data_IF_193309367902
#
_entry.id   IF_193309367902
#
_cell.length_a   1.000
_cell.length_b   1.000
_cell.length_c   1.000
_cell.angle_alpha   90.00
_cell.angle_beta   90.00
_cell.angle_gamma   90.00
#
_symmetry.space_group_name_H-M   'P 1'
#
loop_
_entity.id
_entity.type
_entity.pdbx_description
1 polymer ?
#
# COMPACT_ATOMS: atom_id res chain seq x y z
N UNK A 1 15.15 4.01 -12.20
CA UNK A 1 14.55 3.47 -11.17
C UNK A 1 13.41 2.93 -11.58
N UNK A 2 12.70 1.38 -11.68
CA UNK A 2 11.57 1.24 -11.66
C UNK A 2 10.25 1.08 -10.50
N UNK A 3 9.19 1.56 -10.63
CA UNK A 3 8.36 2.03 -10.01
C UNK A 3 8.26 0.64 -8.98
N UNK A 4 7.85 -0.53 -9.57
CA UNK A 4 7.60 -1.66 -8.88
C UNK A 4 9.10 -2.00 -7.95
N UNK A 5 10.21 -1.35 -7.99
CA UNK A 5 11.61 -1.46 -7.11
C UNK A 5 11.34 -1.01 -5.87
N UNK A 6 10.34 0.29 -5.71
CA UNK A 6 10.26 1.21 -4.51
C UNK A 6 9.43 0.48 -3.32
N UNK A 7 10.07 0.18 -2.01
CA UNK A 7 9.51 -0.59 -1.11
C UNK A 7 8.92 0.29 -0.62
N UNK A 8 7.24 -0.26 0.09
CA UNK A 8 6.54 -0.03 0.91
C UNK A 8 5.93 -0.80 1.67
N UNK A 9 6.39 0.13 2.81
CA UNK A 9 5.55 -0.29 4.21
C UNK A 9 4.09 -0.42 4.72
N UNK A 10 3.41 -1.88 4.75
CA UNK A 10 1.95 -1.44 4.38
C UNK A 10 1.47 -0.90 6.08
N UNK A 11 2.43 -2.05 7.16
CA UNK A 11 1.38 -1.60 8.43
C UNK A 11 1.46 -0.16 8.85
N UNK A 12 0.20 0.01 9.58
CA UNK A 12 -0.19 1.59 10.24
C UNK A 12 1.42 2.07 11.02
N UNK A 13 2.14 1.22 11.83
CA UNK A 13 3.38 1.75 12.17
C UNK A 13 4.40 2.09 11.39
N UNK A 14 4.69 1.40 10.32
CA UNK A 14 5.72 1.96 9.18
C UNK A 14 4.97 2.98 8.28
N UNK A 15 3.99 2.99 8.22
CA UNK A 15 2.93 4.27 7.71
C UNK A 15 3.57 5.41 8.30
N UNK A 16 3.11 5.74 9.64
CA UNK A 16 3.26 6.47 10.61
C UNK A 16 5.10 6.65 10.97
N UNK A 17 5.49 5.80 10.46
CA UNK A 17 7.26 6.41 10.44
C UNK A 17 7.54 7.50 9.13
N UNK A 18 7.19 7.63 8.18
CA UNK A 18 6.71 7.86 6.71
C UNK A 18 6.94 9.38 7.23
N UNK A 19 5.67 9.46 7.74
CA UNK A 19 5.27 11.02 8.20
C UNK A 19 5.99 11.72 8.91
N UNK A 20 7.15 11.26 9.45
CA UNK A 20 8.66 11.66 10.21
C UNK A 20 8.90 12.23 9.39
N UNK A 21 9.08 11.79 7.88
CA UNK A 21 10.14 12.63 6.76
C UNK A 21 9.66 14.31 6.98
N UNK A 22 11.25 14.41 7.13
CA UNK A 22 10.83 16.52 7.31
C UNK A 22 12.26 16.81 6.62
N UNK A 23 11.96 17.70 5.43
CA UNK A 23 12.81 18.51 4.44
C UNK A 23 13.79 19.31 5.51
N UNK A 24 15.17 19.72 5.39
CA UNK A 24 15.52 21.02 5.72
C UNK A 24 15.13 22.07 5.52
N UNK A 25 14.84 22.57 3.93
CA UNK A 25 14.23 23.55 3.49
C UNK A 25 12.86 23.14 2.66
N UNK A 26 12.45 23.99 1.83
CA UNK A 26 11.76 23.85 0.78
C UNK A 26 10.83 25.35 0.04
N UNK A 27 11.69 24.60 -1.28
CA UNK A 27 11.77 26.00 -1.92
C UNK A 27 11.41 25.69 -3.14
N UNK A 28 11.25 26.80 -4.56
CA UNK A 28 10.81 25.88 -5.84
C UNK A 28 11.90 25.48 -6.44
N UNK A 29 12.94 25.16 -6.08
CA UNK A 29 14.08 24.57 -6.84
C UNK A 29 13.80 23.27 -5.82
N UNK A 30 13.64 22.90 -5.49
CA UNK A 30 13.02 21.53 -4.61
C UNK A 30 11.90 20.81 -5.18
N UNK A 31 11.04 21.95 -5.47
CA UNK A 31 9.56 21.26 -6.27
C UNK A 31 10.25 21.35 -7.43
N UNK A 32 11.06 21.70 -8.25
CA UNK A 32 11.55 20.98 -9.62
C UNK A 32 12.18 20.05 -9.92
N UNK A 33 13.15 19.80 -8.44
CA UNK A 33 13.66 18.48 -7.99
C UNK A 33 12.33 17.55 -8.58
N UNK A 34 11.30 17.70 -7.60
CA UNK A 34 10.22 16.11 -6.90
C UNK A 34 10.02 16.46 -8.72
N UNK A 35 9.95 17.47 -9.72
CA UNK A 35 9.48 17.21 -11.22
C UNK A 35 10.07 16.27 -11.75
N UNK A 36 11.36 16.41 -11.72
CA UNK A 36 12.46 15.82 -12.35
C UNK A 36 12.53 14.65 -12.36
N UNK A 37 12.46 14.47 -10.74
CA UNK A 37 12.87 12.75 -10.01
C UNK A 37 11.42 12.27 -10.41
N UNK A 38 10.42 12.67 -10.34
CA UNK A 38 8.96 11.78 -11.28
C UNK A 38 9.84 11.19 -12.96
N UNK A 39 9.63 12.36 -13.30
CA UNK A 39 10.12 11.79 -14.52
C UNK A 39 11.36 11.41 -14.91
N UNK A 40 12.27 10.88 -14.13
CA UNK A 40 13.22 10.29 -14.55
C UNK A 40 12.66 8.62 -14.12
N UNK A 41 11.75 8.71 -13.49
CA UNK A 41 11.54 6.90 -13.09
C UNK A 41 10.49 6.44 -14.31
N UNK A 42 10.94 4.87 -14.14
CA UNK A 42 10.13 3.93 -15.09
C UNK A 42 9.01 3.55 -14.83
N UNK A 43 8.25 3.42 -15.08
CA UNK A 43 6.61 3.87 -15.20
C UNK A 43 5.89 2.43 -15.46
N UNK A 44 6.65 1.92 -16.44
CA UNK A 44 6.16 0.03 -16.70
C UNK A 44 5.23 0.21 -17.32
N UNK A 45 4.98 0.80 -18.40
CA UNK A 45 3.80 1.93 -19.01
C UNK A 45 2.62 2.29 -18.58
N UNK A 46 2.64 1.99 -17.28
CA UNK A 46 1.48 3.30 -16.42
C UNK A 46 1.59 4.66 -16.75
N UNK A 47 0.62 5.52 -16.46
CA UNK A 47 0.56 6.79 -16.57
C UNK A 47 0.26 7.37 -15.44
N UNK A 48 0.91 8.46 -15.22
CA UNK A 48 0.37 9.06 -13.66
C UNK A 48 0.13 10.89 -14.40
N UNK A 49 -0.54 11.63 -13.52
CA UNK A 49 -0.61 12.98 -13.33
C UNK A 49 -0.34 13.61 -11.95
N UNK A 50 1.07 14.37 -11.75
CA UNK A 50 1.15 14.98 -10.11
C UNK A 50 0.93 16.47 -10.18
N UNK A 51 1.49 17.07 -8.61
CA UNK A 51 1.23 18.37 -8.57
C UNK A 51 1.87 18.42 -7.02
N UNK A 52 2.59 19.18 -6.58
CA UNK A 52 3.26 19.96 -6.18
C UNK A 52 2.67 21.45 -5.70
N UNK A 53 1.71 21.02 -4.15
CA UNK A 53 0.99 22.63 -3.79
C UNK A 53 1.35 22.42 -2.77
N UNK A 54 1.51 23.86 -2.09
CA UNK A 54 1.40 24.63 -0.82
C UNK A 54 0.09 24.87 -0.49
N UNK A 55 -0.40 24.65 0.69
CA UNK A 55 -1.51 24.89 1.20
C UNK A 55 -2.31 26.30 1.23
N UNK A 56 -1.34 27.49 0.92
CA UNK A 56 -1.97 28.63 0.47
C UNK A 56 -2.55 28.50 -1.15
N UNK A 57 -2.49 27.73 -1.73
CA UNK A 57 -3.05 27.86 -3.07
C UNK A 57 -1.83 27.62 -4.48
N UNK A 58 -0.29 27.94 -4.10
CA UNK A 58 0.89 27.99 -5.01
C UNK A 58 0.89 26.51 -5.48
N UNK A 59 0.65 26.46 -6.75
CA UNK A 59 1.40 25.16 -7.22
C UNK A 59 2.74 25.50 -7.88
N UNK A 60 3.66 25.16 -7.08
CA UNK A 60 5.35 25.56 -7.83
C UNK A 60 5.47 24.52 -8.99
N UNK A 61 4.69 22.54 -9.22
CA UNK A 61 5.06 22.31 -10.20
C UNK A 61 4.06 21.28 -10.45
N UNK A 62 3.54 21.00 -11.53
CA UNK A 62 2.51 19.99 -12.50
C UNK A 62 3.34 18.88 -13.51
N UNK A 63 2.58 17.94 -13.56
CA UNK A 63 2.97 17.22 -14.62
C UNK A 63 2.04 16.10 -15.09
N UNK A 64 2.30 15.71 -16.34
CA UNK A 64 1.22 14.14 -16.91
C UNK A 64 2.66 13.12 -17.17
N UNK A 65 3.20 12.21 -16.71
CA UNK A 65 3.57 11.29 -17.80
C UNK A 65 2.75 10.27 -18.35
N UNK A 66 2.60 10.04 -19.43
CA UNK A 66 1.57 8.63 -19.97
C UNK A 66 0.59 9.51 -20.36
N UNK A 67 -0.47 8.69 -20.15
CA UNK A 67 -1.95 9.46 -20.74
C UNK A 67 -2.96 9.82 -19.41
N UNK A 68 -3.02 10.56 -19.72
CA UNK A 68 -4.35 10.43 -18.47
C UNK A 68 -5.65 11.04 -17.98
N UNK A 69 -7.11 10.63 -17.87
CA UNK A 69 -7.86 11.30 -18.41
C UNK A 69 -8.64 11.96 -17.39
N UNK A 70 -9.57 13.29 -17.26
CA UNK A 70 -10.07 14.00 -16.31
C UNK A 70 -10.15 13.75 -15.28
N UNK A 71 -10.71 12.64 -14.63
CA UNK A 71 -11.50 12.15 -13.72
C UNK A 71 -9.58 11.94 -12.38
N UNK A 72 -8.73 12.02 -13.13
CA UNK A 72 -7.66 11.61 -12.53
C UNK A 72 -7.65 13.24 -11.65
N UNK A 73 -7.67 13.76 -12.33
CA UNK A 73 -7.40 15.55 -11.83
C UNK A 73 -8.14 15.59 -10.46
N UNK A 74 -9.40 14.80 -10.83
CA UNK A 74 -10.16 14.77 -9.30
C UNK A 74 -9.30 14.25 -8.41
N UNK A 75 -9.06 12.99 -8.30
CA UNK A 75 -8.63 12.29 -7.51
C UNK A 75 -7.09 12.87 -7.36
N UNK A 76 -6.52 13.54 -8.27
CA UNK A 76 -4.87 13.98 -7.12
C UNK A 76 -5.42 15.76 -6.33
N UNK A 77 -6.57 16.29 -6.70
CA UNK A 77 -7.33 17.30 -5.61
C UNK A 77 -7.74 16.68 -4.64
N UNK A 78 -8.49 15.78 -4.62
CA UNK A 78 -9.25 15.30 -3.44
C UNK A 78 -8.35 14.56 -2.33
N UNK A 79 -7.11 13.77 -3.08
CA UNK A 79 -6.09 13.15 -1.99
C UNK A 79 -5.35 14.59 -1.27
N UNK A 80 -4.97 15.81 -2.16
CA UNK A 80 -4.40 16.76 -1.92
C UNK A 80 -4.82 17.69 -0.57
N UNK A 81 -6.32 17.58 -0.60
CA UNK A 81 -7.17 18.24 0.03
C UNK A 81 -7.37 17.31 1.43
N UNK A 82 -7.21 16.04 1.14
CA UNK A 82 -7.24 14.92 2.81
C UNK A 82 -5.98 15.31 3.65
N UNK A 83 -5.09 15.51 2.76
CA UNK A 83 -3.49 15.64 3.78
C UNK A 83 -3.45 17.65 4.11
N UNK A 84 -4.28 18.47 3.29
CA UNK A 84 -4.50 20.05 3.82
C UNK A 84 -5.16 19.76 5.28
N UNK A 85 -6.21 19.16 5.08
CA UNK A 85 -7.16 18.90 5.92
C UNK A 85 -6.61 18.22 7.35
N UNK A 86 -5.99 17.41 7.10
CA UNK A 86 -5.43 15.88 8.23
C UNK A 86 -3.48 16.58 8.90
N UNK A 87 -3.49 17.04 7.27
CA UNK A 87 -2.12 17.12 7.93
C UNK A 87 -1.22 15.64 7.98
N UNK A 88 -1.89 14.56 7.25
CA UNK A 88 -1.02 13.31 7.20
C UNK A 88 -1.18 13.08 6.03
N UNK A 89 -0.38 12.06 5.20
CA UNK A 89 -0.74 11.30 3.59
C UNK A 89 -1.97 10.99 3.44
N UNK A 90 -2.64 10.88 2.41
CA UNK A 90 -3.90 10.78 2.28
C UNK A 90 -4.13 9.05 2.39
N UNK A 91 -3.29 8.02 1.86
CA UNK A 91 -3.11 6.34 2.71
C UNK A 91 -3.21 6.63 3.69
N UNK A 92 -2.43 6.87 4.99
CA UNK A 92 -2.12 6.74 6.42
C UNK A 92 -3.78 7.38 6.96
N UNK A 93 -4.21 8.40 6.37
CA UNK A 93 -5.77 8.75 6.68
C UNK A 93 -6.74 7.29 6.13
N UNK A 94 -6.90 7.12 4.96
CA UNK A 94 -7.42 5.88 4.54
C UNK A 94 -7.13 4.59 5.45
N UNK A 95 -6.18 4.15 5.62
CA UNK A 95 -5.97 3.33 6.41
C UNK A 95 -6.15 3.34 7.91
N UNK A 96 -5.71 4.80 8.75
CA UNK A 96 -6.43 4.87 9.71
C UNK A 96 -8.08 4.71 9.90
N UNK A 97 -8.72 4.74 8.62
CA UNK A 97 -10.12 5.34 9.35
C UNK A 97 -10.20 3.48 8.60
N UNK A 98 -10.14 2.78 7.99
CA UNK A 98 -10.15 1.15 7.62
C UNK A 98 -9.86 0.64 9.24
N UNK A 99 -8.74 0.73 9.81
CA UNK A 99 -8.65 0.07 11.19
C UNK A 99 -9.35 0.68 12.55
N UNK A 100 -10.03 1.97 12.06
CA UNK A 100 -10.94 2.21 13.21
C UNK A 100 -12.27 1.58 13.11
N UNK A 101 -12.92 1.28 11.81
CA UNK A 101 -14.18 0.89 11.48
C UNK A 101 -14.23 -0.64 11.20
N UNK A 102 -13.28 -1.38 10.90
CA UNK A 102 -13.27 -2.49 9.86
C UNK A 102 -11.97 -3.18 10.31
N UNK A 103 -10.91 -3.00 11.27
CA UNK A 103 -9.77 -3.76 11.46
C UNK A 103 -9.99 -5.38 11.58
N UNK A 104 -9.37 -5.77 10.31
CA UNK A 104 -9.41 -7.50 10.19
C UNK A 104 -7.10 -7.80 10.68
N UNK A 105 -7.50 -9.15 12.10
CA UNK A 105 -5.79 -9.27 12.13
C UNK A 105 -4.90 -9.71 10.74
N UNK A 106 -4.15 -9.67 11.14
CA UNK A 106 -3.10 -10.06 9.99
C UNK A 106 -3.03 -11.42 9.28
N UNK A 107 -3.08 -12.53 10.12
CA UNK A 107 -3.55 -13.48 9.16
C UNK A 107 -5.08 -13.48 9.18
N UNK A 108 -6.17 -13.38 9.83
CA UNK A 108 -7.54 -13.70 9.70
C UNK A 108 -7.86 -13.60 8.06
N UNK A 109 -8.90 -13.95 7.34
CA UNK A 109 -9.98 -13.91 6.71
C UNK A 109 -11.34 -13.00 7.19
N UNK A 110 -11.96 -12.33 5.82
CA UNK A 110 -12.97 -11.64 5.94
C UNK A 110 -14.55 -13.19 6.29
N UNK A 111 -15.52 -12.78 7.43
CA UNK A 111 -16.07 -13.61 7.48
C UNK A 111 -16.55 -14.44 6.34
N UNK A 112 -16.89 -13.05 5.08
CA UNK A 112 -17.23 -14.12 3.55
C UNK A 112 -16.59 -14.98 2.61
N UNK A 113 -15.52 -14.71 2.86
CA UNK A 113 -13.93 -15.57 2.09
C UNK A 113 -14.49 -16.66 3.02
N UNK A 114 -14.36 -16.85 4.44
CA UNK A 114 -13.79 -17.58 5.26
C UNK A 114 -15.10 -18.83 4.82
N UNK A 115 -16.05 -18.56 4.56
CA UNK A 115 -17.44 -19.28 4.31
C UNK A 115 -17.46 -19.50 2.77
N UNK A 116 -16.84 -18.57 2.04
CA UNK A 116 -16.66 -19.55 0.66
C UNK A 116 -15.64 -20.45 0.72
N UNK A 117 -14.34 -20.23 1.51
CA UNK A 117 -13.26 -21.21 1.20
C UNK A 117 -13.82 -22.70 1.75
N UNK A 118 -14.45 -22.36 3.06
CA UNK A 118 -15.51 -23.79 3.60
C UNK A 118 -16.14 -24.41 2.60
N UNK A 119 -17.19 -23.82 1.45
CA UNK A 119 -17.46 -24.62 0.91
C UNK A 119 -16.99 -25.55 -0.15
N UNK A 120 -16.12 -25.14 -0.37
CA UNK A 120 -14.57 -26.00 -1.46
C UNK A 120 -14.66 -27.30 -1.06
N UNK A 121 -14.63 -27.97 -1.53
CA UNK A 121 -15.01 -30.16 -0.98
C UNK A 121 -13.06 -30.19 -1.16
N UNK A 122 -12.45 -29.83 -2.21
CA UNK A 122 -11.45 -30.28 -2.59
C UNK A 122 -10.25 -29.50 -1.65
N UNK A 123 -9.11 -30.23 -1.19
CA UNK A 123 -8.00 -29.66 -0.13
C UNK A 123 -7.37 -28.91 -0.90
N UNK A 124 -6.76 -29.22 -2.10
CA UNK A 124 -6.24 -27.95 -3.25
C UNK A 124 -6.56 -26.74 -3.52
N UNK A 125 -7.89 -26.85 -3.56
CA UNK A 125 -8.75 -26.25 -3.90
C UNK A 125 -8.87 -24.68 -2.79
N UNK A 126 -9.26 -25.57 -1.55
CA UNK A 126 -9.24 -24.53 -0.64
C UNK A 126 -7.92 -23.86 0.45
N UNK A 127 -6.94 -24.89 -0.12
CA UNK A 127 -5.60 -24.16 0.48
C UNK A 127 -5.02 -23.07 -0.43
N UNK A 128 -4.96 -23.99 -2.12
CA UNK A 128 -4.73 -22.39 -2.98
C UNK A 128 -5.74 -21.03 -2.44
N UNK A 129 -6.94 -21.33 -2.65
CA UNK A 129 -7.81 -19.94 -2.21
C UNK A 129 -7.41 -19.67 -0.83
N UNK A 130 -7.49 -20.31 0.48
CA UNK A 130 -6.73 -19.64 1.56
C UNK A 130 -5.24 -18.75 1.20
N UNK A 131 -4.26 -18.79 0.84
CA UNK A 131 -3.81 -17.94 0.54
C UNK A 131 -3.34 -17.06 -0.28
N UNK A 132 -4.38 -17.33 -1.69
CA UNK A 132 -4.76 -16.02 -2.65
C UNK A 132 -5.54 -15.41 -1.86
N UNK A 133 -6.56 -15.52 -0.86
CA UNK A 133 -7.57 -14.36 -0.44
C UNK A 133 -6.40 -14.04 0.54
N UNK A 134 -5.32 -14.56 1.31
CA UNK A 134 -4.50 -13.56 2.47
C UNK A 134 -3.14 -12.96 1.75
N UNK A 135 -2.53 -13.41 0.90
CA UNK A 135 -1.40 -12.87 0.25
C UNK A 135 -1.46 -12.44 -0.81
N UNK A 136 -0.63 -11.55 -1.02
CA UNK A 136 -0.43 -10.68 -2.68
C UNK A 136 1.24 -10.73 -3.02
N UNK A 137 1.06 -10.87 -4.34
CA UNK A 137 2.83 -10.57 -5.14
C UNK A 137 3.10 -9.48 -5.02
N UNK A 138 4.18 -9.08 -3.90
CA UNK A 138 5.52 -7.79 -3.74
C UNK A 138 6.60 -7.79 -3.68
N UNK A 139 7.28 -7.76 -4.43
CA UNK A 139 9.00 -7.61 -4.45
C UNK A 139 9.19 -7.33 -3.46
N UNK A 140 10.31 -7.80 -2.55
CA UNK A 140 11.21 -7.37 -1.69
C UNK A 140 10.49 -7.25 -0.65
N UNK A 141 9.23 -7.87 -0.74
CA UNK A 141 8.45 -8.35 0.80
C UNK A 141 9.03 -9.44 1.33
N UNK A 142 8.63 -10.08 2.46
CA UNK A 142 8.98 -11.04 2.70
C UNK A 142 7.54 -12.07 3.96
N UNK A 143 7.22 -13.16 4.11
CA UNK A 143 6.13 -14.02 5.22
C UNK A 143 6.87 -14.50 5.69
N UNK A 144 6.79 -14.79 6.92
CA UNK A 144 7.21 -15.68 8.08
C UNK A 144 6.46 -17.12 7.58
N UNK A 145 6.71 -18.46 7.58
CA UNK A 145 6.08 -19.58 6.99
C UNK A 145 6.11 -19.86 8.18
N UNK A 146 6.57 -20.14 9.72
CA UNK A 146 5.97 -20.76 10.66
C UNK A 146 5.10 -19.72 11.06
N UNK A 147 4.80 -18.68 11.33
CA UNK A 147 3.20 -17.92 11.33
C UNK A 147 2.88 -18.05 10.65
N UNK A 148 2.59 -17.89 9.34
CA UNK A 148 1.73 -18.05 8.62
C UNK A 148 0.90 -19.47 8.57
N UNK A 149 2.02 -20.43 8.49
CA UNK A 149 1.33 -22.09 8.52
C UNK A 149 0.67 -22.02 10.33
N UNK A 150 1.06 -21.65 11.11
CA UNK A 150 0.24 -21.85 12.46
C UNK A 150 -1.01 -21.15 12.40
N UNK A 151 -1.34 -20.55 11.49
CA UNK A 151 -2.25 -19.35 11.40
C UNK A 151 -3.58 -20.82 10.41
N UNK A 152 -2.94 -20.76 9.19
CA UNK A 152 -3.16 -21.99 8.40
C UNK A 152 -3.91 -22.94 8.86
N UNK A 153 -3.19 -23.71 10.03
CA UNK A 153 -3.70 -24.76 10.97
C UNK A 153 -4.80 -24.68 11.55
N UNK A 154 -4.98 -23.06 12.01
CA UNK A 154 -5.65 -23.01 13.21
C UNK A 154 -6.90 -22.56 12.25
N UNK A 155 -6.59 -21.98 11.15
CA UNK A 155 -8.18 -21.94 10.16
C UNK A 155 -9.03 -23.35 9.81
N UNK A 156 -8.15 -23.91 9.26
CA UNK A 156 -8.42 -25.43 9.14
C UNK A 156 -9.03 -26.53 10.46
N UNK A 157 -8.53 -26.19 11.15
CA UNK A 157 -9.36 -26.52 12.62
C UNK A 157 -10.48 -26.17 13.14
N UNK A 158 -11.18 -24.73 12.52
CA UNK A 158 -12.25 -24.63 12.71
C UNK A 158 -13.44 -25.31 11.91
N UNK A 159 -12.76 -25.92 10.65
CA UNK A 159 -13.81 -26.17 10.25
C UNK A 159 -13.99 -28.27 9.82
N UNK A 160 -15.05 -28.73 10.56
CA UNK A 160 -15.49 -30.10 10.94
C UNK A 160 -14.63 -31.08 9.22
N UNK A 161 -13.94 -31.96 9.36
CA UNK A 161 -13.76 -33.24 8.12
C UNK A 161 -12.67 -32.38 7.12
N UNK A 162 -12.44 -31.07 7.47
CA UNK A 162 -11.53 -31.12 6.65
C UNK A 162 -9.90 -31.31 6.66
N UNK A 163 -9.27 -31.85 5.78
CA UNK A 163 -7.84 -32.42 6.13
C UNK A 163 -6.81 -31.39 5.66
N UNK A 164 -6.07 -31.15 6.82
CA UNK A 164 -4.51 -30.07 6.22
C UNK A 164 -3.68 -30.56 5.86
N UNK A 165 -3.38 -29.98 4.51
CA UNK A 165 -1.83 -30.16 3.38
C UNK A 165 -0.83 -29.37 4.57
N UNK A 166 -0.11 -30.82 4.30
CA UNK A 166 1.36 -30.59 5.11
C UNK A 166 2.26 -30.40 4.05
N UNK A 167 3.19 -29.45 4.28
CA UNK A 167 3.99 -29.30 3.49
C UNK A 167 5.65 -29.64 4.12
N UNK A 168 6.36 -30.09 3.33
CA UNK A 168 7.63 -30.23 3.61
C UNK A 168 8.37 -29.22 2.91
N UNK A 169 9.37 -29.06 3.71
CA UNK A 169 10.98 -27.68 3.22
C UNK A 169 10.65 -27.56 1.20
N UNK A 170 11.17 -28.79 0.97
CA UNK A 170 11.24 -28.78 -0.38
C UNK A 170 10.17 -28.53 -1.62
N UNK A 171 9.55 -29.14 -0.63
CA UNK A 171 7.96 -28.80 -1.31
C UNK A 171 7.07 -27.36 -1.23
N UNK A 172 7.33 -26.58 -0.76
CA UNK A 172 7.19 -25.40 -0.49
C UNK A 172 7.06 -24.02 -1.36
N UNK A 173 8.41 -24.06 -2.01
CA UNK A 173 9.07 -23.51 -3.14
C UNK A 173 7.50 -23.77 -4.45
N UNK A 174 7.62 -24.71 -4.84
CA UNK A 174 7.08 -25.07 -6.21
C UNK A 174 5.21 -24.87 -5.73
N UNK A 175 4.94 -25.20 -4.47
CA UNK A 175 3.55 -24.55 -3.96
C UNK A 175 3.65 -23.41 -4.39
N UNK A 176 4.33 -22.18 -3.63
CA UNK A 176 3.91 -21.01 -3.34
C UNK A 176 4.15 -20.16 -5.14
N UNK A 177 4.98 -20.95 -5.60
CA UNK A 177 4.96 -20.31 -7.06
C UNK A 177 4.12 -21.06 -7.89
N UNK A 178 3.45 -21.80 -7.73
CA UNK A 178 2.19 -22.08 -9.03
C UNK A 178 0.98 -21.30 -8.35
N UNK A 179 1.03 -20.69 -7.09
CA UNK A 179 -0.16 -19.56 -6.77
C UNK A 179 0.46 -17.86 -6.82
N UNK A 180 1.61 -17.88 -6.66
CA UNK A 180 1.99 -16.29 -6.80
C UNK A 180 4.08 -16.83 -7.63
N UNK A 181 3.77 -16.76 -8.63
CA UNK A 181 4.79 -16.68 -9.77
C UNK A 181 5.83 -16.09 -9.22
N UNK A 182 6.29 -15.03 -9.30
CA UNK A 182 7.17 -14.44 -7.98
C UNK A 182 8.05 -14.86 -7.46
N UNK A 183 7.09 -15.47 -6.50
CA UNK A 183 7.66 -16.24 -5.00
C UNK A 183 8.45 -16.83 -4.80
N UNK A 184 9.44 -16.43 -3.75
CA UNK A 184 11.31 -17.99 -3.21
C UNK A 184 10.51 -18.16 -2.07
N UNK A 185 10.51 -19.68 -2.15
CA UNK A 185 10.51 -19.78 -0.71
C UNK A 185 12.04 -20.25 -0.14
N UNK A 186 12.42 -19.80 1.32
CA UNK A 186 14.27 -20.06 1.10
C UNK A 186 13.92 -20.03 2.95
N UNK A 187 15.22 -20.67 3.27
CA UNK A 187 15.56 -20.71 4.53
C UNK A 187 16.14 -20.10 5.35
N UNK A 188 16.02 -19.68 6.66
CA UNK A 188 16.68 -18.64 6.86
C UNK A 188 17.74 -18.98 8.32
N UNK A 189 18.34 -18.08 8.76
CA UNK A 189 18.64 -18.70 10.12
C UNK A 189 18.10 -19.47 10.91
N UNK A 190 18.44 -20.48 11.60
CA UNK A 190 17.62 -21.59 12.61
C UNK A 190 16.75 -22.71 12.22
N UNK A 191 16.48 -22.21 11.19
CA UNK A 191 15.43 -23.63 9.99
C UNK A 191 14.16 -22.69 9.94
N UNK A 192 14.08 -21.71 10.46
CA UNK A 192 12.81 -20.92 10.22
C UNK A 192 12.20 -20.59 8.44
N UNK A 193 11.70 -20.85 7.66
CA UNK A 193 11.05 -20.60 6.16
C UNK A 193 10.56 -19.51 6.48
N UNK A 194 10.92 -18.69 5.19
CA UNK A 194 10.06 -17.59 4.62
C UNK A 194 10.26 -17.21 3.24
N UNK A 195 8.87 -16.69 2.90
CA UNK A 195 8.72 -16.88 1.29
C UNK A 195 8.88 -15.14 1.26
N UNK A 196 9.44 -15.16 0.33
CA UNK A 196 10.50 -13.80 -0.82
C UNK A 196 9.19 -13.56 -1.59
N UNK A 197 9.08 -12.28 -1.86
CA UNK A 197 7.79 -11.59 -3.07
C UNK A 197 6.87 -11.77 -2.71
N UNK A 198 6.30 -11.82 -1.55
CA UNK A 198 5.11 -11.77 -1.13
C UNK A 198 4.86 -11.02 -0.05
N UNK A 199 3.57 -10.54 0.36
CA UNK A 199 3.02 -9.69 1.62
C UNK A 199 1.62 -9.80 2.24
N UNK A 200 1.37 -10.19 3.02
CA UNK A 200 0.02 -10.10 3.78
C UNK A 200 -0.88 -9.04 3.06
N UNK A 201 -2.11 -8.84 2.66
CA UNK A 201 -2.94 -8.19 2.28
C UNK A 201 -3.28 -6.87 3.31
N UNK A 202 -3.42 -6.05 3.40
CA UNK A 202 -4.15 -5.03 4.54
C UNK A 202 -5.73 -5.38 4.61
N UNK A 203 -6.38 -4.38 5.54
CA UNK A 203 -8.02 -5.01 6.08
C UNK A 203 -8.57 -4.57 5.03
N UNK A 204 -8.36 -3.36 4.32
CA UNK A 204 -9.11 -3.27 3.09
C UNK A 204 -9.28 -3.78 1.65
N UNK A 205 -7.99 -4.43 1.39
CA UNK A 205 -7.83 -5.51 0.60
C UNK A 205 -8.79 -7.07 0.86
N UNK A 206 -8.42 -7.27 2.06
CA UNK A 206 -9.53 -8.30 2.49
C UNK A 206 -10.88 -8.64 2.22
N UNK A 207 -10.84 -7.18 2.98
CA UNK A 207 -12.51 -6.43 2.76
C UNK A 207 -13.07 -6.46 1.89
N UNK A 208 -12.32 -6.29 0.59
CA UNK A 208 -12.98 -5.26 -0.29
C UNK A 208 -13.39 -4.28 0.06
N UNK A 209 -12.67 -3.40 0.65
CA UNK A 209 -13.44 -1.66 1.23
C UNK A 209 -12.84 -0.83 0.49
N UNK A 210 -13.17 0.16 -0.22
CA UNK A 210 -12.89 1.11 -0.88
C UNK A 210 -12.25 2.23 0.64
N UNK A 211 -11.52 3.14 0.62
CA UNK A 211 -10.71 3.86 1.91
C UNK A 211 -11.56 5.36 1.47
N UNK A 212 -11.94 5.49 0.12
CA UNK A 212 -12.64 7.18 0.07
C UNK A 212 -14.26 6.71 0.47
N UNK A 213 -14.69 5.31 -0.19
CA UNK A 213 -16.22 5.47 0.34
C UNK A 213 -16.43 5.48 1.42
N UNK A 214 -15.55 4.70 2.32
CA UNK A 214 -15.91 4.57 4.20
C UNK A 214 -15.33 5.76 4.45
N UNK A 215 -14.66 6.62 4.05
CA UNK A 215 -15.02 7.76 4.55
C UNK A 215 -16.19 8.63 4.26
N UNK A 216 -16.81 8.58 2.87
CA UNK A 216 -17.85 8.83 2.53
C UNK A 216 -18.93 8.65 3.62
N UNK A 217 -18.95 7.50 4.24
CA UNK A 217 -19.96 6.93 4.56
C UNK A 217 -19.70 7.18 6.22
N UNK A 218 -18.39 7.05 7.12
CA UNK A 218 -18.25 7.68 8.37
C UNK A 218 -17.78 9.23 8.66
N UNK A 219 -18.07 10.11 7.75
CA UNK A 219 -17.53 11.63 7.59
C UNK A 219 -17.99 12.40 6.61
N UNK A 220 -18.06 13.61 6.95
CA UNK A 220 -18.99 14.73 6.25
C UNK A 220 -18.37 14.70 4.78
N UNK A 221 -16.55 14.26 4.85
CA UNK A 221 -15.81 13.95 3.51
C UNK A 221 -16.36 13.29 2.38
N UNK A 222 -16.55 13.94 1.18
CA UNK A 222 -17.15 13.27 -0.29
C UNK A 222 -15.93 13.46 -0.94
N UNK A 223 -16.28 12.75 -1.93
CA UNK A 223 -15.47 13.03 -3.29
C UNK A 223 -16.23 13.48 -4.09
N UNK A 224 -15.85 14.17 -5.12
CA UNK A 224 -14.64 14.38 -5.19
C UNK A 224 -13.64 15.52 -4.66
N UNK A 225 -14.56 16.06 -3.79
CA UNK A 225 -13.44 17.19 -2.41
C UNK A 225 -12.58 16.26 -1.98
N UNK A 226 -12.81 15.22 -1.44
CA UNK A 226 -11.99 14.60 -0.55
C UNK A 226 -11.44 12.93 -1.19
N UNK A 227 -10.52 12.48 -1.08
CA UNK A 227 -10.27 10.77 -0.90
C UNK A 227 -9.35 10.29 0.31
N UNK A 228 -9.38 9.57 0.41
CA UNK A 228 -8.40 8.39 1.23
C UNK A 228 -8.11 7.24 0.45
N UNK A 229 -7.58 7.27 -0.68
CA UNK A 229 -6.72 6.69 -1.27
C UNK A 229 -5.22 7.15 -1.19
N UNK A 230 -4.28 6.49 -1.42
CA UNK A 230 -3.15 7.45 -1.29
C UNK A 230 -2.72 7.72 -2.72
N UNK A 231 -1.62 8.71 -2.68
CA UNK A 231 -1.01 9.29 -3.73
C UNK A 231 -0.81 10.81 -3.08
N UNK A 232 -1.10 11.05 -2.33
CA UNK A 232 -0.96 12.43 -1.72
C UNK A 232 0.03 12.26 -0.95
N UNK A 233 0.94 12.95 -0.38
CA UNK A 233 2.12 12.71 0.70
C UNK A 233 2.80 14.14 0.73
N UNK A 234 2.55 14.43 2.82
CA UNK A 234 2.65 16.12 3.41
C UNK A 234 4.21 16.49 3.10
N UNK A 235 4.38 17.32 2.93
CA UNK A 235 5.71 18.47 2.94
C UNK A 235 6.11 18.90 4.35
N UNK A 236 6.77 17.90 4.69
CA UNK A 236 7.25 18.68 6.34
C UNK A 236 8.59 19.57 6.09
N UNK A 237 8.73 20.34 6.82
CA UNK A 237 9.95 21.09 7.35
C UNK A 237 10.30 20.70 8.99
N UNK A 238 11.99 20.62 8.73
CA UNK A 238 12.14 20.41 10.25
C UNK A 238 12.06 21.95 10.81
N UNK A 239 11.34 22.13 12.32
CA UNK A 239 10.81 22.91 13.16
C UNK A 239 9.86 23.76 12.42
N UNK A 240 9.07 23.24 11.68
CA UNK A 240 7.41 24.05 11.05
C UNK A 240 6.41 22.71 11.95
N UNK A 241 5.36 23.41 12.70
CA UNK A 241 4.71 22.43 13.08
C UNK A 241 3.57 21.50 12.63
N UNK A 242 3.52 21.98 11.18
CA UNK A 242 3.05 21.44 10.32
C UNK A 242 3.02 21.30 9.15
N UNK A 243 2.67 20.39 7.87
CA UNK A 243 3.25 20.61 6.25
C UNK A 243 2.66 21.90 5.98
N UNK A 244 3.80 22.37 5.75
CA UNK A 244 3.56 23.60 4.20
C UNK A 244 2.44 23.27 3.06
N UNK A 245 2.46 21.71 2.25
CA UNK A 245 2.11 21.70 1.14
C UNK A 245 1.69 20.22 1.25
N UNK A 246 2.06 19.43 -0.14
CA UNK A 246 1.42 18.22 -0.31
C UNK A 246 2.22 18.26 -2.19
N UNK A 247 3.09 16.38 -1.88
CA UNK A 247 3.04 16.02 -3.32
C UNK A 247 2.21 15.28 -3.67
N UNK A 248 1.46 15.54 -4.46
CA UNK A 248 0.07 14.50 -4.82
C UNK A 248 0.35 14.15 -6.14
N UNK A 249 -0.13 12.59 -6.20
CA UNK A 249 0.23 12.19 -7.74
C UNK A 249 -1.49 11.05 -8.02
N UNK A 250 -1.88 10.88 -9.08
CA UNK A 250 -2.87 9.82 -9.31
C UNK A 250 -2.48 9.04 -10.86
N UNK A 251 -2.86 7.76 -11.00
CA UNK A 251 -3.26 7.29 -11.76
C UNK A 251 -2.25 5.92 -11.73
N UNK A 252 -1.57 5.16 -10.57
CA UNK A 252 -1.17 4.20 -10.98
C UNK A 252 -2.49 3.16 -9.47
N UNK A 253 -2.51 2.12 -9.73
CA UNK A 253 -3.19 0.96 -9.37
C UNK A 253 -3.25 1.06 -7.69
N UNK A 254 -4.55 1.12 -7.05
CA UNK A 254 -5.13 1.28 -6.10
C UNK A 254 -4.59 2.40 -4.90
N UNK A 255 -3.83 3.29 -5.56
CA UNK A 255 -3.29 4.58 -4.98
C UNK A 255 -2.34 4.27 -4.07
N UNK A 256 -2.16 3.01 -3.88
CA UNK A 256 -0.67 2.39 -2.89
C UNK A 256 0.70 2.48 -3.31
N UNK A 257 0.54 2.67 -4.68
CA UNK A 257 2.02 2.81 -5.34
C UNK A 257 2.08 4.14 -5.70
N UNK A 258 0.74 5.33 -6.02
CA UNK A 258 0.99 6.58 -5.87
C UNK A 258 1.57 7.02 -4.79
N UNK A 259 1.20 6.32 -3.48
CA UNK A 259 1.79 6.81 -1.88
C UNK A 259 3.20 6.17 -2.00
N UNK A 260 3.57 5.47 -2.49
CA UNK A 260 5.06 4.39 -2.39
C UNK A 260 5.97 5.74 -3.61
N UNK A 261 5.28 5.73 -4.59
CA UNK A 261 6.37 6.77 -5.53
C UNK A 261 6.55 8.23 -4.73
N UNK A 262 5.48 9.40 -4.36
CA UNK A 262 5.51 10.40 -3.44
C UNK A 262 6.34 10.64 -2.51
N UNK A 263 6.09 9.24 -1.27
CA UNK A 263 6.93 8.77 -0.47
C UNK A 263 8.63 9.10 -0.58
N UNK A 264 8.82 7.99 -1.43
CA UNK A 264 10.12 7.64 -2.03
C UNK A 264 11.05 9.52 -3.01
N UNK A 265 10.14 9.80 -3.60
CA UNK A 265 11.08 11.49 -3.89
C UNK A 265 10.76 12.30 -3.17
N UNK A 266 10.05 12.24 -2.09
CA UNK A 266 10.37 13.38 -1.05
C UNK A 266 11.71 12.74 0.01
N UNK A 267 11.53 11.63 -0.08
CA UNK A 267 12.86 11.04 0.60
C UNK A 267 14.28 11.12 -0.12
N UNK A 268 14.34 10.80 -1.03
CA UNK A 268 15.58 11.43 -2.21
C UNK A 268 15.59 12.31 -2.26
N UNK A 269 14.63 13.76 -2.14
CA UNK A 269 14.83 15.25 -1.50
C UNK A 269 15.71 15.34 0.11
N UNK A 270 14.57 14.90 0.47
CA UNK A 270 15.68 15.34 2.02
C UNK A 270 17.14 14.73 1.88
N UNK A 271 17.43 13.59 1.39
CA UNK A 271 18.85 12.99 1.12
C UNK A 271 19.75 13.92 0.36
N UNK A 272 19.25 14.39 -0.91
CA UNK A 272 19.59 15.59 -1.59
C UNK A 272 20.10 17.23 -0.83
N UNK A 273 19.18 17.37 0.37
CA UNK A 273 19.53 18.51 1.19
C UNK A 273 20.49 18.44 2.47
N UNK A 274 20.97 17.33 2.72
CA UNK A 274 21.68 16.71 3.98
C UNK A 274 23.03 16.70 3.78
#
# INVERSE_FOLDING_TARGET
MKISEIKLKHSIKGLKAYEKLALRKFDSDDAWFISDKLRSYDYEGSSIVFTVRLFNGLELTSGVIGQVAPHNYDWLNAKYNTVAKYHMSSHLYGQNLIVKHHSIPSWQLSPEDTSRIAAMADVSEYTNEYFRTLLVEEKGCQVDWNELSDDYRTFISTFEKKTLLHFTGDELDGFFKSIFPSSVAKTGPNGCYYIENVRIKDSNEKLKISPTNLMGEKTENKYPEYAAHGGAFPINIKNVLSPIGALSISGLPNGSLDHAVAYNVITELAAHQA
#
